data_IF_861197352016
#
_entry.id   IF_861197352016
#
_cell.length_a   1.000
_cell.length_b   1.000
_cell.length_c   1.000
_cell.angle_alpha   90.00
_cell.angle_beta   90.00
_cell.angle_gamma   90.00
#
_symmetry.space_group_name_H-M   'P 1'
#
loop_
_entity.id
_entity.type
_entity.pdbx_description
1 polymer ?
#
# COMPACT_ATOMS: atom_id res chain seq x y z
N UNK A 1 -5.81 -18.87 -16.53
CA UNK A 1 -4.40 -19.14 -16.90
C UNK A 1 -3.50 -18.70 -16.77
N UNK A 2 -3.01 -17.55 -16.53
CA UNK A 2 -2.05 -16.23 -16.10
C UNK A 2 -1.74 -16.81 -14.54
N UNK A 3 -2.38 -17.34 -13.68
CA UNK A 3 -2.22 -16.88 -12.40
C UNK A 3 -1.52 -18.55 -11.83
N UNK A 4 -2.27 -19.97 -13.05
CA UNK A 4 -1.32 -20.42 -12.95
C UNK A 4 -0.10 -20.97 -13.65
N UNK A 5 0.10 -20.37 -14.77
CA UNK A 5 1.32 -20.16 -15.33
C UNK A 5 2.64 -19.36 -14.21
N UNK A 6 1.84 -18.19 -13.59
CA UNK A 6 2.89 -17.88 -12.80
C UNK A 6 3.05 -18.68 -11.71
N UNK A 7 2.09 -19.11 -11.28
CA UNK A 7 2.54 -19.74 -9.52
C UNK A 7 2.99 -21.13 -9.72
N UNK A 8 2.58 -22.44 -10.82
CA UNK A 8 2.71 -23.15 -10.93
C UNK A 8 3.63 -23.51 -12.09
N UNK A 9 4.00 -22.96 -13.01
CA UNK A 9 4.92 -23.37 -13.78
C UNK A 9 5.59 -22.45 -13.82
N UNK A 10 6.06 -20.77 -13.67
CA UNK A 10 7.17 -20.32 -13.61
C UNK A 10 7.35 -20.63 -12.00
N UNK A 11 6.59 -21.35 -11.53
CA UNK A 11 7.49 -20.94 -10.17
C UNK A 11 7.75 -19.59 -8.84
N UNK A 12 7.54 -18.71 -9.51
CA UNK A 12 8.18 -17.71 -8.88
C UNK A 12 7.75 -17.45 -7.21
N UNK A 13 8.81 -17.48 -6.96
CA UNK A 13 9.20 -17.13 -5.49
C UNK A 13 7.88 -18.15 -4.66
N UNK A 14 7.83 -19.33 -5.39
CA UNK A 14 6.66 -20.71 -4.56
C UNK A 14 7.06 -20.66 -2.98
N UNK A 15 8.17 -21.14 -3.11
CA UNK A 15 8.94 -21.22 -1.54
C UNK A 15 8.80 -20.08 -0.18
N UNK A 16 8.98 -18.55 -1.46
CA UNK A 16 8.75 -17.51 -0.27
C UNK A 16 7.14 -17.18 0.28
N UNK A 17 6.11 -17.21 -0.44
CA UNK A 17 4.99 -17.59 -0.60
C UNK A 17 4.63 -18.69 0.54
N UNK A 18 4.64 -19.43 0.33
CA UNK A 18 4.41 -20.67 1.02
C UNK A 18 4.80 -20.91 2.66
N UNK A 19 6.09 -20.16 2.59
CA UNK A 19 7.15 -19.97 4.36
C UNK A 19 6.09 -18.66 5.01
N UNK A 20 5.60 -17.87 3.87
CA UNK A 20 4.86 -16.87 4.44
C UNK A 20 3.71 -17.23 5.02
N UNK A 21 2.92 -17.65 4.50
CA UNK A 21 1.37 -18.26 4.54
C UNK A 21 1.95 -19.01 5.80
N UNK A 22 2.09 -20.02 6.22
CA UNK A 22 2.41 -21.06 7.03
C UNK A 22 2.85 -20.18 7.95
N UNK A 23 3.84 -19.28 8.01
CA UNK A 23 4.22 -18.71 9.18
C UNK A 23 3.06 -17.88 9.76
N UNK A 24 2.68 -17.19 8.80
CA UNK A 24 1.23 -16.05 9.20
C UNK A 24 0.18 -16.70 9.96
N UNK A 25 0.09 -18.25 9.42
CA UNK A 25 -1.40 -18.84 9.57
C UNK A 25 -0.33 -20.30 10.31
N UNK A 26 -0.08 -20.04 11.40
CA UNK A 26 0.40 -21.67 11.74
C UNK A 26 -0.77 -22.57 12.39
N UNK A 27 -1.93 -22.13 12.82
CA UNK A 27 -3.28 -22.82 12.95
C UNK A 27 -3.67 -23.69 11.57
N UNK A 28 -3.14 -23.25 10.36
CA UNK A 28 -4.16 -23.60 8.90
C UNK A 28 -3.34 -25.16 8.61
N UNK A 29 -4.02 -25.99 7.98
CA UNK A 29 -2.97 -27.07 7.08
C UNK A 29 -2.53 -26.99 6.01
N UNK A 30 -1.96 -27.49 5.60
CA UNK A 30 -0.96 -28.06 4.44
C UNK A 30 -2.12 -27.51 3.24
N UNK A 31 -3.21 -28.10 2.97
CA UNK A 31 -4.49 -27.73 1.98
C UNK A 31 -4.97 -26.70 2.07
N UNK A 32 -4.98 -26.12 3.20
CA UNK A 32 -5.63 -24.68 3.28
C UNK A 32 -4.37 -23.62 3.32
N UNK A 33 -3.20 -23.82 3.64
CA UNK A 33 -2.10 -23.14 2.76
C UNK A 33 -2.22 -22.72 1.29
N UNK A 34 -2.06 -24.32 0.31
CA UNK A 34 -2.36 -24.67 -0.95
C UNK A 34 -3.18 -23.66 -1.65
N UNK A 35 -4.45 -24.00 -1.03
CA UNK A 35 -5.67 -22.96 -1.77
C UNK A 35 -5.52 -21.33 -1.24
N UNK A 36 -4.89 -20.63 -0.47
CA UNK A 36 -4.68 -19.52 -0.07
C UNK A 36 -3.19 -18.93 -1.23
N UNK A 37 -2.91 -20.25 -1.03
CA UNK A 37 -1.03 -19.77 -2.38
C UNK A 37 -1.87 -19.50 -3.87
N UNK A 38 -2.71 -20.82 -3.84
CA UNK A 38 -3.38 -20.73 -5.41
C UNK A 38 -4.23 -19.59 -5.79
N UNK A 39 -4.97 -18.98 -4.93
CA UNK A 39 -5.62 -17.82 -4.74
C UNK A 39 -5.16 -16.56 -4.75
N UNK A 40 -4.03 -16.46 -4.27
CA UNK A 40 -2.98 -15.22 -4.36
C UNK A 40 -2.24 -15.18 -5.85
N UNK A 41 -1.97 -16.17 -6.11
CA UNK A 41 -1.53 -16.14 -7.33
C UNK A 41 -2.76 -16.15 -8.79
N UNK A 42 -3.67 -16.11 -8.78
CA UNK A 42 -4.94 -15.82 -9.36
C UNK A 42 -4.97 -14.39 -9.42
N UNK A 43 -5.37 -13.78 -7.79
CA UNK A 43 -5.61 -12.67 -7.93
C UNK A 43 -3.99 -11.65 -8.04
N UNK A 44 -3.02 -12.20 -8.13
CA UNK A 44 -1.47 -11.50 -8.36
C UNK A 44 -1.76 -11.38 -10.44
N UNK A 45 -2.05 -12.55 -10.75
CA UNK A 45 -2.47 -12.06 -11.99
C UNK A 45 -3.15 -11.46 -12.47
N UNK A 46 -4.48 -10.97 -12.23
CA UNK A 46 -5.18 -10.46 -11.97
C UNK A 46 -4.62 -8.83 -12.11
N UNK A 47 -4.52 -8.46 -10.96
CA UNK A 47 -2.96 -7.48 -10.89
C UNK A 47 -2.58 -6.93 -11.88
N UNK A 48 -1.84 -7.86 -12.37
CA UNK A 48 -1.11 -7.65 -13.60
C UNK A 48 -1.75 -7.30 -14.56
N UNK A 49 -2.49 -8.16 -15.04
CA UNK A 49 -3.37 -8.21 -16.17
C UNK A 49 -4.41 -6.51 -15.93
N UNK A 50 -4.94 -6.67 -15.14
CA UNK A 50 -4.95 -4.82 -14.84
C UNK A 50 -4.44 -3.91 -14.73
N UNK A 51 -3.32 -4.06 -14.55
CA UNK A 51 -1.81 -3.04 -14.65
C UNK A 51 -1.95 -2.70 -16.05
N UNK A 52 -1.97 -4.00 -16.77
CA UNK A 52 -1.33 -3.77 -18.44
C UNK A 52 -3.38 -2.68 -19.34
N UNK A 53 -3.86 -2.45 -18.33
CA UNK A 53 -5.23 -2.24 -18.86
C UNK A 53 -5.88 -1.64 -17.51
N UNK A 54 -5.58 -0.75 -17.61
CA UNK A 54 -5.68 0.98 -16.51
C UNK A 54 -6.79 1.22 -16.74
N UNK A 55 -7.28 1.45 -17.88
CA UNK A 55 -8.26 1.89 -18.87
C UNK A 55 -9.69 1.45 -18.02
N UNK A 56 -9.81 0.39 -18.27
CA UNK A 56 -11.12 -0.88 -17.36
C UNK A 56 -11.04 -0.90 -16.65
N UNK A 57 -10.05 -0.91 -15.25
CA UNK A 57 -10.15 -1.10 -14.31
C UNK A 57 -11.11 0.58 -13.55
N UNK A 58 -11.99 0.02 -12.80
CA UNK A 58 -12.64 1.20 -12.20
C UNK A 58 -12.37 1.58 -10.55
N UNK A 59 -12.30 2.57 -9.70
CA UNK A 59 -12.00 3.04 -8.25
C UNK A 59 -13.18 3.44 -8.45
N UNK A 60 -13.79 2.88 -7.13
CA UNK A 60 -14.68 3.62 -5.97
C UNK A 60 -13.78 4.29 -4.69
N UNK A 61 -15.10 5.18 -4.25
CA UNK A 61 -14.11 4.76 -3.26
C UNK A 61 -15.48 4.93 -2.09
N UNK A 62 -15.44 4.70 -0.89
CA UNK A 62 -17.00 4.14 0.28
C UNK A 62 -17.03 5.58 0.82
N UNK A 63 -18.07 5.56 1.42
CA UNK A 63 -18.81 6.70 1.70
C UNK A 63 -17.27 7.19 2.80
N UNK A 64 -16.98 6.96 3.98
CA UNK A 64 -16.34 7.12 4.84
C UNK A 64 -14.96 7.54 4.05
N UNK A 65 -14.67 7.58 2.75
CA UNK A 65 -13.52 8.13 2.15
C UNK A 65 -14.10 8.94 1.38
N UNK A 66 -14.91 9.08 1.08
CA UNK A 66 -15.22 10.95 0.53
C UNK A 66 -15.95 11.70 1.17
N UNK A 67 -16.05 11.23 2.58
CA UNK A 67 -16.31 12.02 3.43
C UNK A 67 -14.83 12.54 4.16
N UNK A 68 -13.91 11.52 4.34
CA UNK A 68 -12.46 11.92 4.67
C UNK A 68 -11.60 12.99 3.38
N UNK A 69 -12.11 12.69 2.37
CA UNK A 69 -11.45 13.38 1.50
C UNK A 69 -11.91 14.85 1.31
N UNK A 70 -13.27 15.04 1.31
CA UNK A 70 -13.78 16.57 1.54
C UNK A 70 -13.60 16.78 2.74
N UNK A 71 -13.60 16.32 3.58
CA UNK A 71 -12.46 16.94 5.24
C UNK A 71 -11.45 17.19 4.69
N UNK A 72 -9.98 17.14 4.15
CA UNK A 72 -9.30 17.29 4.55
C UNK A 72 -9.00 18.28 3.32
N UNK A 73 -10.13 18.45 2.14
CA UNK A 73 -9.93 19.36 1.27
C UNK A 73 -10.21 21.00 1.82
N UNK A 74 -11.22 21.18 3.19
CA UNK A 74 -11.65 21.99 4.08
C UNK A 74 -10.62 22.26 4.94
N UNK A 75 -10.06 21.37 5.51
CA UNK A 75 -8.91 21.85 6.29
C UNK A 75 -7.43 22.62 5.52
N UNK A 76 -7.41 22.26 4.21
CA UNK A 76 -6.14 22.58 3.16
C UNK A 76 -4.73 22.40 4.14
N UNK A 77 -4.84 20.96 4.89
CA UNK A 77 -3.71 20.83 5.54
C UNK A 77 -2.95 19.43 4.45
N UNK A 78 -1.82 19.00 4.84
CA UNK A 78 -1.21 17.48 4.60
C UNK A 78 -1.53 16.89 4.61
N UNK A 79 -1.56 15.71 4.72
CA UNK A 79 -2.18 14.09 4.90
C UNK A 79 -1.44 13.86 4.20
N UNK A 80 -0.72 12.14 5.00
CA UNK A 80 -0.07 11.21 5.05
C UNK A 80 -1.29 9.70 4.73
N UNK A 81 -1.17 9.06 3.59
CA UNK A 81 -2.38 7.75 3.65
C UNK A 81 -0.93 7.12 3.31
N UNK A 82 -1.25 5.83 4.60
CA UNK A 82 -0.47 4.68 4.64
C UNK A 82 -1.34 3.53 3.91
N UNK A 83 -0.28 2.25 3.15
CA UNK A 83 -0.98 1.22 2.47
C UNK A 83 0.18 -0.20 2.29
N UNK A 84 -0.43 -0.78 2.46
CA UNK A 84 0.12 -2.15 2.28
C UNK A 84 -0.17 -2.61 0.58
N UNK A 85 0.82 -3.44 0.10
CA UNK A 85 0.73 -4.22 -0.96
C UNK A 85 0.04 -5.26 -1.43
N UNK A 86 -1.87 -4.88 -0.61
CA UNK A 86 -2.75 -5.41 -0.36
C UNK A 86 -4.18 -4.71 -1.73
N UNK A 87 -4.27 -6.10 -2.53
CA UNK A 87 -5.25 -5.70 -3.59
C UNK A 87 -4.14 -5.13 -4.82
N UNK A 88 -5.25 -4.44 -5.06
CA UNK A 88 -4.32 -3.40 -6.68
C UNK A 88 -4.07 -2.28 -5.94
N UNK A 89 -2.78 -1.82 -5.16
CA UNK A 89 -2.13 -0.82 -4.95
C UNK A 89 -2.49 0.46 -5.96
N UNK A 90 -1.70 -0.04 -7.43
CA UNK A 90 -1.61 1.00 -8.61
C UNK A 90 -3.09 1.56 -8.70
N UNK A 91 -4.40 1.10 -7.87
CA UNK A 91 -5.62 2.00 -8.54
C UNK A 91 -5.30 3.56 -7.81
N UNK A 92 -4.76 3.51 -6.78
CA UNK A 92 -4.31 5.11 -6.08
C UNK A 92 -4.44 6.12 -7.23
N UNK A 93 -3.48 5.74 -8.01
CA UNK A 93 -3.15 6.80 -9.08
C UNK A 93 -4.72 7.15 -9.66
N UNK A 94 -5.62 6.60 -9.31
CA UNK A 94 -6.94 7.48 -10.07
C UNK A 94 -7.33 8.24 -9.17
N UNK A 95 -6.47 8.50 -7.87
CA UNK A 95 -7.66 9.37 -6.40
C UNK A 95 -7.37 11.04 -6.75
N UNK A 96 -6.69 11.41 -8.16
CA UNK A 96 -6.50 12.82 -8.36
C UNK A 96 -8.08 13.06 -9.12
N UNK A 97 -8.56 12.03 -9.66
CA UNK A 97 -9.78 12.36 -10.28
C UNK A 97 -10.83 12.59 -8.96
N UNK A 98 -10.99 12.38 -7.73
CA UNK A 98 -12.14 12.14 -6.57
C UNK A 98 -11.56 13.52 -5.72
N UNK A 99 -10.44 14.58 -5.87
CA UNK A 99 -9.95 15.32 -5.06
C UNK A 99 -9.14 16.30 -5.62
N UNK A 100 -9.53 17.77 -5.78
CA UNK A 100 -8.73 19.31 -6.00
C UNK A 100 -7.46 19.08 -5.30
N UNK A 101 -7.11 18.25 -4.28
CA UNK A 101 -5.51 18.47 -4.15
C UNK A 101 -4.70 17.60 -4.72
N UNK A 102 -3.82 18.60 -4.10
CA UNK A 102 -2.31 17.82 -5.31
C UNK A 102 -2.05 16.71 -4.30
N UNK A 103 -2.14 15.61 -5.20
CA UNK A 103 -1.97 14.24 -4.59
C UNK A 103 -0.64 13.55 -5.19
N UNK A 104 0.18 13.43 -4.31
CA UNK A 104 1.26 12.47 -4.61
C UNK A 104 1.72 11.31 -3.64
N UNK A 105 2.63 10.39 -4.61
CA UNK A 105 2.86 9.13 -4.44
C UNK A 105 4.88 8.71 -4.37
N UNK A 106 4.62 8.24 -3.22
CA UNK A 106 6.61 7.89 -3.29
C UNK A 106 6.67 6.91 -4.64
N UNK A 107 7.64 6.57 -5.21
CA UNK A 107 8.06 5.57 -6.03
C UNK A 107 9.76 5.32 -5.31
N UNK A 108 10.45 4.00 -6.02
CA UNK A 108 11.49 3.99 -6.35
C UNK A 108 11.79 3.72 -7.32
N UNK A 109 12.99 4.85 -8.35
CA UNK A 109 12.61 4.40 -9.80
C UNK A 109 13.33 2.91 -10.08
N UNK A 110 12.21 2.15 -11.28
CA UNK A 110 13.06 1.64 -12.08
C UNK A 110 14.46 1.31 -12.66
N UNK A 111 15.31 0.46 -12.60
CA UNK A 111 16.75 0.64 -12.77
C UNK A 111 16.40 0.27 -14.62
N UNK A 112 15.80 -0.40 -15.43
CA UNK A 112 15.22 -0.52 -16.47
C UNK A 112 14.66 1.30 -16.72
N UNK A 113 15.32 1.70 -17.90
CA UNK A 113 15.17 3.23 -18.27
C UNK A 113 13.54 3.52 -18.66
N UNK A 114 13.50 2.33 -19.46
CA UNK A 114 12.32 2.26 -20.81
C UNK A 114 11.27 1.98 -19.88
N UNK A 115 11.11 0.58 -18.70
CA UNK A 115 10.12 0.46 -17.80
C UNK A 115 10.05 1.15 -16.82
N UNK A 116 11.24 1.92 -16.79
CA UNK A 116 10.67 3.08 -15.72
C UNK A 116 10.08 4.45 -16.26
N UNK A 117 10.26 4.64 -17.60
CA UNK A 117 9.32 5.87 -18.33
C UNK A 117 8.02 5.56 -18.64
N UNK A 118 8.05 3.85 -18.58
CA UNK A 118 6.67 3.49 -19.26
C UNK A 118 5.41 3.59 -17.88
N UNK A 119 5.77 3.09 -16.64
CA UNK A 119 5.76 2.77 -15.04
C UNK A 119 5.49 4.39 -14.77
N UNK A 120 6.25 5.59 -14.80
CA UNK A 120 5.91 6.52 -14.69
C UNK A 120 4.80 7.54 -15.24
N UNK A 121 4.93 7.53 -16.64
CA UNK A 121 3.57 7.90 -17.36
C UNK A 121 2.35 7.35 -17.34
N UNK A 122 2.18 6.03 -17.01
CA UNK A 122 1.10 4.95 -16.41
C UNK A 122 1.01 5.97 -14.82
N UNK A 123 1.43 6.23 -14.19
CA UNK A 123 1.15 6.24 -12.80
C UNK A 123 0.74 8.12 -12.67
N UNK A 124 1.18 8.92 -13.52
CA UNK A 124 0.84 10.22 -13.42
C UNK A 124 0.26 10.92 -14.64
N UNK A 125 -0.61 9.58 -15.42
CA UNK A 125 -1.84 9.83 -16.19
C UNK A 125 -2.88 10.75 -15.58
N UNK A 126 -3.48 10.56 -14.57
CA UNK A 126 -4.57 10.98 -13.75
C UNK A 126 -3.67 12.37 -12.82
N UNK A 127 -2.89 12.96 -12.91
CA UNK A 127 -1.98 14.20 -11.84
C UNK A 127 -1.83 13.60 -11.02
N UNK A 128 -1.38 12.45 -10.66
CA UNK A 128 -0.42 11.94 -9.31
C UNK A 128 0.98 12.42 -9.41
N UNK A 129 1.10 12.96 -8.73
CA UNK A 129 2.84 13.51 -8.85
C UNK A 129 3.59 12.43 -7.92
N UNK A 130 4.87 12.01 -8.80
CA UNK A 130 5.42 10.91 -8.14
C UNK A 130 6.88 11.60 -7.58
N UNK A 131 7.17 11.27 -6.44
CA UNK A 131 8.50 11.44 -5.55
C UNK A 131 9.65 10.75 -5.22
N UNK A 132 10.59 10.70 -5.80
CA UNK A 132 11.42 9.85 -5.64
C UNK A 132 11.80 9.38 -4.25
N UNK A 133 11.41 8.17 -3.67
CA UNK A 133 11.52 8.36 -2.15
C UNK A 133 13.17 8.79 -1.84
N UNK A 134 14.26 8.92 -2.17
CA UNK A 134 15.31 9.55 -1.53
C UNK A 134 15.05 10.93 -1.34
N UNK A 135 14.64 11.40 -2.30
CA UNK A 135 14.06 13.32 -1.99
C UNK A 135 13.05 13.46 -1.44
N UNK A 136 12.09 12.48 -1.29
CA UNK A 136 10.39 13.10 -0.61
C UNK A 136 10.26 13.66 0.75
N UNK A 137 11.59 13.44 1.71
CA UNK A 137 11.39 14.06 2.85
C UNK A 137 11.43 15.50 2.76
N UNK A 138 12.83 16.00 1.80
CA UNK A 138 12.98 17.19 1.93
C UNK A 138 11.92 17.90 0.60
N UNK A 139 11.16 17.42 -0.20
CA UNK A 139 10.47 17.87 -0.81
C UNK A 139 9.03 18.47 -0.03
N UNK A 140 8.69 17.13 0.70
CA UNK A 140 7.74 17.52 1.64
C UNK A 140 7.85 18.17 2.88
N UNK A 141 8.64 18.91 2.81
CA UNK A 141 9.11 19.60 4.17
C UNK A 141 9.41 21.03 3.16
N UNK A 142 9.70 21.26 1.99
CA UNK A 142 9.56 22.75 1.27
C UNK A 142 8.35 22.90 1.13
N UNK A 143 7.55 22.29 1.04
CA UNK A 143 6.15 22.47 0.17
C UNK A 143 4.99 21.91 1.76
N UNK A 144 5.58 22.34 2.88
CA UNK A 144 4.80 22.15 4.18
C UNK A 144 3.47 23.08 4.40
N UNK A 145 3.58 24.16 3.31
CA UNK A 145 2.33 25.18 3.45
C UNK A 145 1.20 24.42 2.33
N UNK A 146 1.82 23.74 1.12
CA UNK A 146 0.93 23.16 0.75
C UNK A 146 0.04 22.03 1.19
N UNK A 147 -1.32 22.32 0.77
CA UNK A 147 -1.92 21.23 1.61
C UNK A 147 -1.85 20.05 0.20
N UNK A 148 -2.29 18.85 0.19
CA UNK A 148 -1.76 17.78 -0.26
C UNK A 148 -2.44 16.40 0.25
N UNK A 149 -2.32 15.56 -0.32
CA UNK A 149 -2.46 14.09 0.09
C UNK A 149 -1.40 13.32 -0.19
N UNK A 150 -0.73 12.28 0.43
CA UNK A 150 0.55 12.04 -0.14
C UNK A 150 0.81 10.13 0.73
N UNK A 151 0.92 8.99 -0.71
CA UNK A 151 0.98 8.05 -0.56
C UNK A 151 2.19 7.43 -0.21
N UNK A 152 1.72 6.45 0.78
CA UNK A 152 3.14 6.10 1.28
C UNK A 152 2.57 4.30 1.22
N UNK A 153 3.49 3.12 -0.07
CA UNK A 153 3.43 1.67 0.65
C UNK A 153 4.27 1.58 1.59
N UNK A 154 4.12 1.02 2.70
CA UNK A 154 4.81 0.99 3.70
C UNK A 154 5.25 -0.57 4.53
N UNK A 155 4.33 -1.05 3.85
CA UNK A 155 4.69 -2.77 4.30
C UNK A 155 5.73 -3.88 3.98
N UNK A 156 6.59 -3.42 3.22
CA UNK A 156 7.93 -3.77 2.78
C UNK A 156 9.03 -3.83 4.31
N UNK A 157 9.57 -4.80 4.27
CA UNK A 157 10.62 -4.49 5.33
C UNK A 157 11.94 -3.74 5.05
N UNK A 158 12.05 -3.25 5.93
CA UNK A 158 12.90 -1.62 5.60
C UNK A 158 14.72 -1.93 5.70
N UNK A 159 15.01 -3.22 6.19
CA UNK A 159 16.06 -3.36 6.99
C UNK A 159 15.84 -2.77 8.73
N UNK A 160 16.88 -3.26 9.43
CA UNK A 160 16.55 -3.33 10.79
C UNK A 160 17.01 -1.89 11.45
N UNK A 161 17.85 -1.28 11.07
CA UNK A 161 17.92 0.09 11.33
C UNK A 161 17.15 1.46 10.92
N UNK A 162 15.99 0.83 9.45
CA UNK A 162 15.19 1.81 9.53
C UNK A 162 13.78 1.34 9.86
N UNK A 163 13.40 0.93 10.34
CA UNK A 163 12.38 0.20 11.00
C UNK A 163 11.78 0.32 12.57
N UNK A 164 10.53 0.28 12.92
CA UNK A 164 10.27 0.00 13.90
C UNK A 164 9.52 -1.47 14.37
N UNK A 165 9.98 -2.29 15.31
CA UNK A 165 10.10 -3.63 16.11
C UNK A 165 8.44 -3.46 16.24
N UNK A 166 7.58 -4.72 15.35
CA UNK A 166 6.18 -4.68 15.68
C UNK A 166 5.87 -6.24 15.42
N UNK A 167 4.89 -6.45 16.25
CA UNK A 167 4.11 -8.16 16.10
C UNK A 167 3.31 -7.86 14.59
N UNK A 168 3.69 -8.67 14.08
CA UNK A 168 2.63 -8.49 12.46
C UNK A 168 2.73 -10.11 11.75
N UNK A 169 1.38 -10.64 11.65
CA UNK A 169 1.33 -11.58 11.38
C UNK A 169 1.68 -13.14 12.09
N UNK A 170 1.68 -12.89 13.59
CA UNK A 170 2.41 -13.72 14.61
C UNK A 170 3.89 -14.02 14.05
N UNK A 171 4.17 -12.62 13.90
CA UNK A 171 6.39 -12.62 13.78
C UNK A 171 6.34 -11.25 14.42
N UNK A 172 7.33 -11.28 14.98
CA UNK A 172 7.87 -9.95 15.36
C UNK A 172 9.02 -9.73 14.36
N UNK A 173 8.73 -8.41 13.66
CA UNK A 173 9.56 -8.05 12.43
C UNK A 173 9.34 -6.61 12.86
N UNK A 174 10.25 -5.53 11.53
CA UNK A 174 10.37 -4.67 11.58
C UNK A 174 9.66 -3.81 10.31
N UNK A 175 8.96 -2.60 10.31
CA UNK A 175 8.11 -1.80 9.54
C UNK A 175 8.77 -0.78 9.72
N UNK A 176 8.57 -0.27 8.30
CA UNK A 176 9.01 1.12 7.79
C UNK A 176 8.53 2.65 8.59
N UNK A 177 9.10 2.92 9.39
CA UNK A 177 8.87 3.97 10.02
C UNK A 177 8.76 5.30 9.11
N UNK A 178 9.52 5.43 8.19
CA UNK A 178 10.07 6.76 7.77
C UNK A 178 8.46 7.64 7.28
N UNK A 179 7.74 7.13 7.18
CA UNK A 179 6.07 7.72 6.82
C UNK A 179 6.04 8.29 8.00
N UNK A 180 6.12 7.55 9.52
CA UNK A 180 5.93 8.05 10.72
C UNK A 180 6.65 9.22 10.95
N UNK A 181 8.11 9.19 10.76
CA UNK A 181 8.94 10.00 11.15
C UNK A 181 8.45 11.56 10.26
N UNK A 182 8.18 11.18 9.13
CA UNK A 182 7.89 12.54 8.34
C UNK A 182 6.61 12.96 8.69
N UNK A 183 5.15 12.58 8.74
CA UNK A 183 4.38 13.15 9.82
C UNK A 183 4.23 14.00 10.49
N UNK A 184 5.30 13.01 11.72
CA UNK A 184 5.47 14.31 12.70
C UNK A 184 5.87 15.33 12.57
N UNK A 185 7.39 15.35 11.89
CA UNK A 185 8.23 16.34 11.71
C UNK A 185 7.18 17.69 10.75
N UNK A 186 6.08 17.45 9.77
CA UNK A 186 5.02 17.93 9.06
C UNK A 186 4.08 18.34 10.01
N UNK A 187 3.95 17.98 11.30
CA UNK A 187 2.24 17.82 12.37
C UNK A 187 1.12 17.20 11.23
N UNK A 188 0.89 16.25 10.37
CA UNK A 188 0.32 16.08 9.49
C UNK A 188 -0.83 14.92 10.11
N UNK A 189 -2.15 14.84 9.50
CA UNK A 189 -3.13 13.95 9.81
C UNK A 189 -2.66 12.54 8.80
N UNK A 190 -2.81 11.52 9.65
CA UNK A 190 -2.68 10.23 9.10
C UNK A 190 -3.79 9.40 8.80
N UNK A 191 -4.02 8.67 7.66
CA UNK A 191 -5.26 7.10 8.08
C UNK A 191 -4.27 6.16 6.56
N UNK A 192 -5.02 4.99 7.27
CA UNK A 192 -5.06 3.83 6.60
C UNK A 192 -5.60 3.75 5.49
N UNK A 193 -5.20 3.33 4.20
CA UNK A 193 -6.32 3.06 3.05
C UNK A 193 -6.16 1.38 2.69
N UNK A 194 -7.18 0.76 2.95
CA UNK A 194 -7.69 -0.31 2.51
C UNK A 194 -8.15 -0.52 1.18
N UNK A 195 -8.08 -1.71 0.32
CA UNK A 195 -8.78 -1.79 -0.89
C UNK A 195 -9.30 -3.21 -0.66
N UNK A 196 -10.62 -3.19 -1.16
CA UNK A 196 -11.38 -4.22 -1.30
C UNK A 196 -11.88 -4.16 -3.06
N UNK A 197 -11.41 -5.55 -3.73
CA UNK A 197 -12.24 -5.92 -4.80
C UNK A 197 -13.84 -5.95 -4.69
N UNK A 198 -14.76 -4.95 -5.85
CA UNK A 198 -15.89 -5.25 -5.50
C UNK A 198 -16.55 -6.30 -7.14
N UNK A 199 -15.77 -6.36 -7.66
CA UNK A 199 -16.24 -7.28 -8.61
C UNK A 199 -14.50 -7.77 -10.02
N UNK A 200 -14.51 -7.52 -11.05
CA UNK A 200 -13.41 -8.61 -11.44
C UNK A 200 -12.97 -7.31 -12.29
N UNK A 201 -13.24 -5.73 -12.18
CA UNK A 201 -12.29 -4.89 -12.58
C UNK A 201 -12.76 -3.79 -11.67
N UNK A 202 -13.56 -3.76 -10.79
CA UNK A 202 -14.08 -2.50 -9.62
C UNK A 202 -13.20 -3.12 -8.82
N UNK A 203 -12.65 -1.16 -8.10
CA UNK A 203 -11.60 -1.83 -6.43
C UNK A 203 -12.68 -0.34 -6.09
N UNK A 204 -12.72 -0.61 -4.45
CA UNK A 204 -13.33 0.27 -3.51
C UNK A 204 -12.30 0.30 -2.18
N UNK A 205 -12.06 1.76 -2.24
CA UNK A 205 -10.58 2.10 -1.31
C UNK A 205 -11.68 2.79 -0.92
N UNK A 206 -11.19 2.45 0.56
CA UNK A 206 -11.64 3.05 1.92
C UNK A 206 -10.71 3.90 3.13
N UNK A 207 -10.62 5.15 3.55
CA UNK A 207 -9.64 5.29 4.50
C UNK A 207 -10.26 5.04 5.91
N UNK A 208 -9.15 4.92 6.65
CA UNK A 208 -9.01 4.88 7.91
C UNK A 208 -8.86 5.83 8.67
N UNK A 209 -8.94 6.79 9.88
CA UNK A 209 -8.07 7.79 10.68
C UNK A 209 -6.90 6.65 11.10
N UNK A 210 -5.72 7.19 11.36
CA UNK A 210 -4.98 6.86 12.39
C UNK A 210 -4.46 7.79 13.58
N UNK A 211 -4.70 8.92 12.83
CA UNK A 211 -4.21 10.34 13.78
C UNK A 211 -4.25 11.60 13.21
N UNK A 212 -5.03 12.45 13.73
CA UNK A 212 -5.36 14.36 13.33
C UNK A 212 -4.31 14.73 13.29
N UNK A 213 -3.12 14.30 14.26
CA UNK A 213 -1.83 15.04 14.62
C UNK A 213 -0.98 14.63 14.71
N UNK A 214 0.20 13.98 14.03
CA UNK A 214 0.98 13.05 14.36
C UNK A 214 2.03 13.59 14.98
N UNK A 215 2.23 14.94 15.13
CA UNK A 215 3.30 15.24 16.52
C UNK A 215 2.63 15.04 18.03
N UNK A 216 1.72 14.89 18.03
CA UNK A 216 0.81 14.62 19.58
C UNK A 216 1.41 13.05 20.01
N UNK A 217 1.62 12.36 18.67
CA UNK A 217 1.50 11.20 18.75
C UNK A 217 2.98 10.32 19.84
N UNK A 218 2.89 9.67 20.37
CA UNK A 218 4.03 8.57 20.88
C UNK A 218 4.97 8.20 19.87
N UNK A 219 6.08 7.89 19.78
CA UNK A 219 7.11 6.99 18.77
C UNK A 219 6.51 5.53 18.39
N UNK A 220 6.44 5.46 17.31
CA UNK A 220 6.20 4.01 16.46
C UNK A 220 4.78 3.50 16.97
N UNK A 221 3.38 4.91 17.55
CA UNK A 221 2.25 4.40 17.44
C UNK A 221 1.60 4.11 16.02
N UNK A 222 1.95 5.63 15.10
CA UNK A 222 1.80 5.10 13.68
C UNK A 222 2.15 4.47 13.16
N UNK A 223 3.08 3.75 13.26
CA UNK A 223 3.57 2.74 12.67
C UNK A 223 2.83 1.43 13.19
N UNK A 224 2.59 0.96 14.37
CA UNK A 224 2.16 -0.02 15.11
C UNK A 224 0.79 -0.33 14.34
N UNK A 225 0.15 0.88 14.63
CA UNK A 225 -1.70 0.87 14.18
C UNK A 225 -1.59 0.76 12.41
N UNK A 226 -0.70 1.17 11.38
CA UNK A 226 -0.52 0.94 10.65
C UNK A 226 -0.81 -0.46 10.41
N UNK A 227 0.28 -1.03 11.22
CA UNK A 227 0.46 -2.55 11.10
C UNK A 227 -0.61 -3.25 11.45
N UNK A 228 -1.16 -3.19 12.16
CA UNK A 228 -2.62 -3.71 12.91
C UNK A 228 -3.85 -3.52 11.78
N UNK A 229 -3.93 -2.76 11.51
CA UNK A 229 -5.05 -2.51 10.50
C UNK A 229 -4.83 -3.35 9.08
N UNK A 230 -3.34 -3.40 8.22
CA UNK A 230 -3.20 -3.92 7.46
C UNK A 230 -3.46 -5.46 7.79
N UNK A 231 -3.02 -6.08 8.75
CA UNK A 231 -2.55 -7.29 9.38
C UNK A 231 -4.04 -7.63 9.32
N UNK A 232 -5.15 -6.57 9.78
CA UNK A 232 -6.99 -6.99 9.77
C UNK A 232 -7.24 -7.49 8.97
N UNK A 233 -6.49 -6.59 7.72
CA UNK A 233 -7.51 -6.72 6.19
C UNK A 233 -6.76 -7.71 5.43
N UNK A 234 -5.48 -8.24 5.72
CA UNK A 234 -4.67 -9.64 5.43
C UNK A 234 -5.69 -10.78 6.26
N UNK A 235 -5.71 -11.02 7.34
CA UNK A 235 -6.67 -11.66 7.89
C UNK A 235 -8.33 -12.02 7.30
N UNK A 236 -8.23 -11.05 7.23
CA UNK A 236 -9.74 -11.09 6.48
C UNK A 236 -10.15 -11.79 5.06
N UNK A 237 -8.99 -11.60 4.34
CA UNK A 237 -8.85 -12.30 2.75
C UNK A 237 -7.34 -12.10 2.63
N UNK A 238 -6.61 -13.42 2.97
CA UNK A 238 -5.49 -13.46 2.71
C UNK A 238 -4.44 -13.16 1.33
N UNK A 239 -5.42 -13.86 0.29
CA UNK A 239 -5.51 -14.15 -1.31
C UNK A 239 -4.81 -12.76 -1.97
N UNK A 240 -5.11 -11.46 -1.17
CA UNK A 240 -4.49 -10.48 -1.92
C UNK A 240 -3.61 -9.85 -1.68
N UNK A 241 -3.04 -9.93 -0.55
CA UNK A 241 -1.44 -9.26 0.44
C UNK A 241 -0.26 -10.35 -0.51
N UNK A 242 0.75 -9.28 -1.12
CA UNK A 242 1.62 -9.71 -1.88
C UNK A 242 3.12 -10.72 -1.54
N UNK A 243 2.57 -11.64 -0.72
CA UNK A 243 3.41 -12.57 -0.29
C UNK A 243 4.53 -13.12 -1.06
N UNK A 244 5.06 -12.51 -2.22
CA UNK A 244 6.10 -13.31 -2.52
C UNK A 244 7.29 -12.73 -2.08
N UNK A 245 7.04 -11.37 -1.74
CA UNK A 245 7.61 -10.42 -0.62
C UNK A 245 8.25 -10.92 0.61
N UNK A 246 9.89 -11.11 0.27
CA UNK A 246 10.59 -11.80 1.58
C UNK A 246 10.68 -10.28 2.93
N UNK A 247 9.70 -10.89 3.37
CA UNK A 247 9.00 -9.53 4.08
C UNK A 247 9.70 -9.57 5.42
N UNK A 248 10.02 -11.16 6.44
CA UNK A 248 10.73 -11.75 7.60
C UNK A 248 12.47 -12.27 6.70
N UNK A 249 12.79 -11.49 7.64
CA UNK A 249 14.13 -11.55 7.30
C UNK A 249 15.05 -11.81 8.64
#
# INVERSE_FOLDING_TARGET
MLGYFIGKICKYRLSVCVQNLARAFPHLSYQEINIHRHNFYQNLARIIWENFHPRLVKLHLSESALETINRLQKQRSQTILLLGHYGNWEVITKIPQFTNMPTKALYKPLKNRFLNYLSYKKRTKHGMRLLPAQHALRILLREKQTPSITFFIADQFPGHDNGIAVEFLQQTTFMFSGAEKLARQLNTSVGYVSLQPLNKLEWELDIKPICDNAAATSEGLITKQFASMLEKSIQKDPSWWLWTHRRWK
#
